data_IF_375318700321
#
_entry.id   IF_375318700321
#
_cell.length_a   1.000
_cell.length_b   1.000
_cell.length_c   1.000
_cell.angle_alpha   90.00
_cell.angle_beta   90.00
_cell.angle_gamma   90.00
#
_symmetry.space_group_name_H-M   'P 1'
#
loop_
_entity.id
_entity.type
_entity.pdbx_description
1 polymer ?
#
# COMPACT_ATOMS: atom_id res chain seq x y z
N UNK A 1 -9.65 18.66 17.00
CA UNK A 1 -10.29 17.61 16.56
C UNK A 1 -9.47 16.30 16.46
N UNK A 2 -9.91 15.08 16.74
CA UNK A 2 -8.89 13.99 16.90
C UNK A 2 -8.97 13.74 15.22
N UNK A 3 -7.64 13.09 14.53
CA UNK A 3 -7.92 12.86 12.94
C UNK A 3 -8.13 11.01 13.15
N UNK A 4 -8.44 10.59 14.74
CA UNK A 4 -8.31 9.05 14.62
C UNK A 4 -10.14 9.28 14.58
N UNK A 5 -10.84 10.64 14.29
CA UNK A 5 -12.22 10.11 15.39
C UNK A 5 -13.01 10.59 13.70
N UNK A 6 -12.47 10.91 12.90
CA UNK A 6 -13.14 10.97 11.26
C UNK A 6 -13.62 9.57 11.01
N UNK A 7 -14.52 9.61 10.15
CA UNK A 7 -15.37 8.61 9.67
C UNK A 7 -14.48 7.78 9.08
N UNK A 8 -14.93 6.39 8.51
CA UNK A 8 -14.34 5.90 7.80
C UNK A 8 -14.01 5.62 6.32
N UNK A 9 -15.39 6.78 5.87
CA UNK A 9 -15.72 7.04 4.36
C UNK A 9 -14.56 8.08 4.35
N UNK A 10 -14.45 9.13 4.94
CA UNK A 10 -13.56 9.95 4.98
C UNK A 10 -12.03 9.54 4.65
N UNK A 11 -11.77 8.80 5.64
CA UNK A 11 -10.42 8.37 5.45
C UNK A 11 -10.09 7.42 3.91
N UNK A 12 -11.27 6.60 3.33
CA UNK A 12 -11.25 5.89 2.88
C UNK A 12 -11.02 6.91 1.23
N UNK A 13 -11.34 8.47 1.54
CA UNK A 13 -11.11 9.09 0.46
C UNK A 13 -10.17 9.88 0.10
N UNK A 14 -9.71 9.87 1.71
CA UNK A 14 -7.93 10.48 1.69
C UNK A 14 -7.20 9.50 1.51
N UNK A 15 -7.06 8.13 1.34
CA UNK A 15 -6.52 7.20 0.39
C UNK A 15 -6.24 7.09 -0.58
N UNK A 16 -7.52 7.84 -1.51
CA UNK A 16 -7.59 8.17 -3.27
C UNK A 16 -6.78 9.31 -3.31
N UNK A 17 -6.44 9.97 -3.05
CA UNK A 17 -5.48 11.25 -2.36
C UNK A 17 -3.83 10.84 -2.74
N UNK A 18 -3.50 9.22 -2.21
CA UNK A 18 -1.83 8.78 -1.34
C UNK A 18 -1.62 7.48 -2.60
N UNK A 19 -0.36 7.69 -2.38
CA UNK A 19 0.30 6.61 -3.54
C UNK A 19 0.69 5.44 -2.08
N UNK A 20 0.59 4.32 -2.84
CA UNK A 20 0.86 2.95 -1.91
C UNK A 20 1.61 3.00 -0.70
N UNK A 21 3.03 3.65 -1.10
CA UNK A 21 4.06 3.49 -0.04
C UNK A 21 3.46 5.08 0.97
N UNK A 22 2.53 5.81 0.88
CA UNK A 22 2.17 6.79 1.71
C UNK A 22 1.28 6.43 2.68
N UNK A 23 0.27 5.54 2.03
CA UNK A 23 -0.41 4.75 2.71
C UNK A 23 -0.38 3.62 4.09
N UNK A 24 0.68 3.02 3.06
CA UNK A 24 1.87 2.13 4.34
C UNK A 24 2.56 2.89 5.33
N UNK A 25 3.04 4.15 4.78
CA UNK A 25 4.08 4.22 6.01
C UNK A 25 3.43 5.29 7.03
N UNK A 26 2.04 5.93 6.77
CA UNK A 26 1.39 6.85 7.58
C UNK A 26 0.41 6.59 8.51
N UNK A 27 -0.17 5.17 8.23
CA UNK A 27 -1.24 5.04 8.61
C UNK A 27 -1.39 3.16 9.17
N UNK A 28 -0.09 2.37 8.55
CA UNK A 28 0.02 1.19 8.98
C UNK A 28 0.71 0.76 10.39
N UNK A 29 -0.04 0.35 11.63
CA UNK A 29 0.56 0.10 12.63
C UNK A 29 0.26 0.98 13.64
N UNK A 30 -0.07 1.94 13.15
CA UNK A 30 -0.48 2.94 14.36
C UNK A 30 -1.78 2.46 15.07
N UNK A 31 -3.10 2.07 14.19
CA UNK A 31 -3.84 0.96 15.37
C UNK A 31 -4.88 0.05 14.38
N UNK A 32 -5.42 -1.13 15.14
CA UNK A 32 -6.16 -1.80 14.30
C UNK A 32 -7.41 -1.46 13.40
N UNK A 33 -7.75 -0.08 13.71
CA UNK A 33 -8.94 0.49 12.94
C UNK A 33 -8.22 1.05 11.78
N UNK A 34 -6.98 1.56 11.94
CA UNK A 34 -6.59 1.88 10.23
C UNK A 34 -6.00 0.63 9.53
N UNK A 35 -5.18 -0.25 9.89
CA UNK A 35 -5.19 -1.56 9.73
C UNK A 35 -5.92 -1.91 8.96
N UNK A 36 -7.33 -2.79 9.72
CA UNK A 36 -8.45 -2.99 8.96
C UNK A 36 -8.69 -1.64 7.73
N UNK A 37 -8.47 -0.85 7.53
CA UNK A 37 -9.02 0.04 6.75
C UNK A 37 -8.28 0.12 5.51
N UNK A 38 -6.89 0.00 5.76
CA UNK A 38 -5.66 -0.59 4.52
C UNK A 38 -6.28 -2.00 3.81
N UNK A 39 -6.61 -2.50 4.73
CA UNK A 39 -6.45 -3.73 3.88
C UNK A 39 -8.23 -3.37 3.52
N UNK A 40 -9.01 -3.27 3.57
CA UNK A 40 -10.63 -2.48 2.81
C UNK A 40 -10.03 -1.80 1.76
N UNK A 41 -9.29 -1.49 1.61
CA UNK A 41 -9.21 -0.42 0.90
C UNK A 41 -8.30 -0.86 -0.76
N UNK A 42 -7.52 -1.63 0.07
CA UNK A 42 -6.77 -2.22 -0.96
C UNK A 42 -7.26 -3.71 -1.34
N UNK A 43 -8.35 -4.41 -0.96
CA UNK A 43 -9.56 -5.15 -1.28
C UNK A 43 -9.73 -4.63 -2.85
N UNK A 44 -10.34 -3.46 -2.54
CA UNK A 44 -11.48 -2.93 -4.31
C UNK A 44 -10.53 -2.27 -4.88
N UNK A 45 -9.15 -1.90 -4.69
CA UNK A 45 -8.44 -0.82 -5.28
C UNK A 45 -7.36 -1.58 -5.59
N UNK A 46 -6.85 -1.53 -6.78
CA UNK A 46 -5.38 -1.90 -7.25
C UNK A 46 -4.22 -1.70 -6.29
N UNK A 47 -3.29 -2.13 -6.27
CA UNK A 47 -1.63 -1.67 -5.65
C UNK A 47 -1.13 -1.15 -6.87
N UNK A 48 -0.81 0.20 -6.74
CA UNK A 48 -0.06 0.65 -7.68
C UNK A 48 1.33 1.04 -7.00
N UNK A 49 2.43 0.30 -7.33
CA UNK A 49 4.06 0.41 -7.16
C UNK A 49 4.57 1.00 -8.61
N UNK A 50 3.86 1.67 -9.73
CA UNK A 50 4.74 2.30 -10.49
C UNK A 50 5.52 3.87 -10.33
N UNK A 51 5.15 4.08 -9.16
CA UNK A 51 5.86 4.98 -8.87
C UNK A 51 6.73 5.59 -7.08
N UNK A 52 6.77 4.06 -6.86
CA UNK A 52 7.28 3.83 -5.53
C UNK A 52 8.99 3.36 -5.72
N UNK A 53 9.42 4.23 -4.72
CA UNK A 53 11.06 4.10 -4.51
C UNK A 53 11.34 2.83 -4.17
N UNK A 54 12.67 2.14 -4.72
CA UNK A 54 13.19 0.81 -4.73
C UNK A 54 12.64 0.73 -2.95
N UNK A 55 13.39 1.56 -1.98
CA UNK A 55 13.42 1.15 -0.55
C UNK A 55 11.86 1.26 -0.19
N UNK A 56 10.80 1.81 -0.30
CA UNK A 56 9.31 1.68 -0.34
C UNK A 56 8.98 0.55 -0.78
N UNK A 57 9.52 -0.11 -1.83
CA UNK A 57 9.08 -1.64 -2.51
C UNK A 57 9.50 -2.59 -1.57
N UNK A 58 10.58 -2.55 -1.72
CA UNK A 58 11.49 -3.90 -0.70
C UNK A 58 10.60 -3.83 0.48
N UNK A 59 10.63 -2.84 1.09
CA UNK A 59 9.97 -2.15 2.44
C UNK A 59 8.37 -3.28 2.78
N UNK A 60 7.95 -2.89 1.89
CA UNK A 60 5.92 -3.33 1.59
C UNK A 60 5.84 -4.67 0.97
N UNK A 61 6.99 -4.80 0.31
CA UNK A 61 6.83 -6.30 -0.60
C UNK A 61 7.20 -7.26 0.80
N UNK A 62 8.51 -7.43 1.99
CA UNK A 62 8.86 -7.88 3.05
C UNK A 62 7.63 -7.75 3.95
N UNK A 63 7.41 -6.80 4.65
CA UNK A 63 6.27 -6.46 5.28
C UNK A 63 5.39 -6.05 5.38
N UNK A 64 4.17 -6.21 4.33
CA UNK A 64 2.81 -5.80 4.12
C UNK A 64 1.91 -6.72 3.22
N UNK A 65 3.27 -7.16 2.01
CA UNK A 65 2.26 -7.76 1.16
C UNK A 65 1.83 -9.45 1.48
N UNK A 66 2.54 -9.99 2.54
CA UNK A 66 2.43 -11.27 2.60
C UNK A 66 1.18 -11.43 3.39
N UNK A 67 1.05 -10.08 4.35
CA UNK A 67 -0.08 -10.11 4.97
C UNK A 67 -1.57 -10.07 4.41
N UNK A 68 -1.42 -10.09 3.27
CA UNK A 68 -2.71 -9.02 2.28
C UNK A 68 -2.52 -9.87 0.77
N UNK A 69 -1.82 -10.91 0.92
CA UNK A 69 -1.80 -11.42 -0.94
C UNK A 69 -3.18 -12.01 -1.35
N UNK A 70 -3.82 -12.78 -0.10
CA UNK A 70 -4.89 -13.33 -0.69
C UNK A 70 -6.35 -12.37 -0.87
N UNK A 71 -5.62 -11.33 -0.82
CA UNK A 71 -6.85 -10.49 -0.95
C UNK A 71 -6.50 -9.02 -1.88
N UNK A 72 -5.20 -9.07 -2.20
CA UNK A 72 -5.05 -8.02 -3.49
C UNK A 72 -5.53 -8.76 -4.72
N UNK A 73 -6.58 -8.29 -5.91
CA UNK A 73 -7.20 -7.85 -6.72
C UNK A 73 -6.16 -8.31 -7.82
N UNK A 74 -5.33 -7.62 -8.23
CA UNK A 74 -3.97 -6.98 -9.18
C UNK A 74 -2.96 -6.14 -8.54
N UNK A 75 -2.24 -5.77 -8.87
CA UNK A 75 -1.08 -4.73 -8.49
C UNK A 75 -0.52 -4.45 -10.02
N UNK A 76 0.35 -3.09 -10.20
CA UNK A 76 0.60 -2.83 -11.15
C UNK A 76 2.70 -2.32 -10.84
N UNK A 77 3.39 -2.98 -11.83
CA UNK A 77 5.00 -2.56 -11.20
C UNK A 77 4.78 -1.54 -12.58
N UNK A 78 6.58 -1.77 -12.57
CA UNK A 78 7.31 -0.45 -13.68
C UNK A 78 8.94 -0.67 -13.60
N UNK A 79 9.03 -1.02 -14.37
CA UNK A 79 11.08 -1.26 -14.21
C UNK A 79 11.60 0.17 -15.28
N UNK A 80 10.98 1.37 -14.68
CA UNK A 80 11.02 2.67 -15.07
C UNK A 80 12.90 3.29 -14.27
N UNK A 81 13.36 4.40 -14.28
CA UNK A 81 14.38 4.73 -14.04
C UNK A 81 14.42 4.65 -12.65
N UNK A 82 13.31 5.13 -12.07
CA UNK A 82 13.25 5.13 -10.26
C UNK A 82 13.00 3.25 -9.74
N UNK A 83 12.94 2.26 -10.11
CA UNK A 83 12.49 1.38 -9.68
C UNK A 83 12.97 -0.19 -10.91
N UNK A 84 14.42 0.16 -11.26
CA UNK A 84 15.30 -0.95 -11.88
C UNK A 84 14.91 -2.52 -11.39
N UNK A 85 14.28 -3.48 -12.16
CA UNK A 85 14.42 -4.84 -11.66
C UNK A 85 12.92 -5.34 -10.25
N UNK A 86 12.48 -4.37 -10.96
CA UNK A 86 11.05 -4.33 -9.29
C UNK A 86 10.47 -5.40 -9.90
N UNK A 87 10.28 -5.86 -11.42
CA UNK A 87 9.50 -6.76 -11.73
C UNK A 87 10.54 -8.33 -11.27
N UNK A 88 11.42 -8.52 -11.97
CA UNK A 88 12.27 -9.33 -11.35
C UNK A 88 12.37 -9.68 -9.49
N UNK A 89 12.33 -8.91 -9.03
CA UNK A 89 12.37 -8.16 -7.63
C UNK A 89 10.76 -9.08 -7.06
N UNK A 90 10.19 -8.67 -7.49
CA UNK A 90 8.35 -9.00 -7.18
C UNK A 90 8.62 -10.66 -7.07
N UNK A 91 8.99 -11.07 -8.68
CA UNK A 91 8.74 -12.87 -9.18
C UNK A 91 9.54 -13.68 -8.20
N UNK A 92 10.97 -12.99 -7.96
CA UNK A 92 12.26 -13.82 -7.13
C UNK A 92 11.93 -13.88 -5.76
N UNK A 93 10.49 -13.25 -5.00
CA UNK A 93 10.39 -14.17 -4.22
C UNK A 93 9.55 -15.23 -3.42
#
# INVERSE_FOLDING_TARGET
MQFESLANELLLELFKCLTTSHIFHAFHGLNRRFDALILEYFRKCNIDFRSISKCDFDIICEQHLTEMVDRITSLCLSDEDDTPGQIDQFFGH
#
